data_IF_782801840342
#
_entry.id   IF_782801840342
#
_cell.length_a   1.000
_cell.length_b   1.000
_cell.length_c   1.000
_cell.angle_alpha   90.00
_cell.angle_beta   90.00
_cell.angle_gamma   90.00
#
_symmetry.space_group_name_H-M   'P 1'
#
loop_
_entity.id
_entity.type
_entity.pdbx_description
1 polymer ?
#
# COMPACT_ATOMS: atom_id res chain seq x y z
N UNK A 1 -10.55 3.58 5.98
CA UNK A 1 -9.91 2.25 5.39
C UNK A 1 -9.56 1.70 6.19
N UNK A 2 -9.34 -0.05 5.81
CA UNK A 2 -9.44 -0.94 6.77
C UNK A 2 -7.16 -1.82 6.10
N UNK A 3 -6.52 -1.50 6.89
CA UNK A 3 -5.23 -1.65 6.36
C UNK A 3 -4.92 -2.81 6.05
N UNK A 4 -5.21 -3.93 6.49
CA UNK A 4 -5.23 -5.41 7.06
C UNK A 4 -5.59 -5.75 5.10
N UNK A 5 -6.86 -5.97 4.92
CA UNK A 5 -7.92 -5.68 4.50
C UNK A 5 -7.07 -5.28 3.23
N UNK A 6 -6.73 -4.27 3.22
CA UNK A 6 -6.14 -3.69 2.06
C UNK A 6 -4.44 -4.06 1.06
N UNK A 7 -3.60 -4.35 2.43
CA UNK A 7 -2.50 -4.93 2.23
C UNK A 7 -3.06 -6.33 1.87
N UNK A 8 -3.89 -7.01 2.32
CA UNK A 8 -3.84 -8.22 1.59
C UNK A 8 -4.79 -8.58 0.21
N UNK A 9 -5.50 -7.70 -0.19
CA UNK A 9 -5.50 -7.18 -1.43
C UNK A 9 -4.63 -7.19 -2.46
N UNK A 10 -3.57 -6.47 -1.88
CA UNK A 10 -2.36 -6.30 -3.13
C UNK A 10 -1.52 -7.90 -2.60
N UNK A 11 -1.60 -8.70 -1.98
CA UNK A 11 -0.81 -9.02 -1.54
C UNK A 11 -1.11 -11.08 -2.33
N UNK A 12 -0.58 -11.62 -3.51
CA UNK A 12 -0.96 -12.94 -4.23
C UNK A 12 -0.97 -13.97 -3.07
N UNK A 13 0.23 -13.90 -2.54
CA UNK A 13 0.39 -15.65 -1.79
C UNK A 13 1.26 -14.33 -0.45
N UNK A 14 0.55 -15.22 0.86
CA UNK A 14 0.83 -14.78 2.18
C UNK A 14 1.68 -15.82 2.72
N UNK A 15 2.23 -16.53 3.30
CA UNK A 15 2.56 -17.23 4.44
C UNK A 15 2.82 -16.87 6.36
N UNK A 16 1.92 -16.62 6.96
CA UNK A 16 1.91 -16.07 8.18
C UNK A 16 0.40 -15.06 7.90
N UNK A 17 0.10 -14.77 9.51
CA UNK A 17 -0.56 -13.77 9.20
C UNK A 17 0.11 -12.17 9.31
N UNK A 18 -1.04 -10.99 8.78
CA UNK A 18 -0.18 -9.63 9.05
C UNK A 18 -0.17 -9.17 11.00
N UNK A 19 0.55 -8.57 10.78
CA UNK A 19 1.09 -7.44 12.28
C UNK A 19 -0.50 -7.22 12.58
N UNK A 20 -0.54 -6.98 13.57
CA UNK A 20 -1.17 -6.02 14.53
C UNK A 20 -1.63 -4.39 13.31
N UNK A 21 -2.74 -4.05 13.85
CA UNK A 21 -2.83 -2.63 12.84
C UNK A 21 -1.96 -1.51 12.63
N UNK A 22 -1.61 -1.60 14.45
CA UNK A 22 -0.18 -0.03 14.44
C UNK A 22 1.09 -0.73 13.67
N UNK A 23 1.02 -2.04 14.41
CA UNK A 23 2.72 -2.75 13.65
C UNK A 23 2.58 -2.56 11.94
N UNK A 24 1.91 -2.79 11.82
CA UNK A 24 1.26 -2.97 10.06
C UNK A 24 1.59 -1.40 9.61
N UNK A 25 1.04 -0.42 10.34
CA UNK A 25 1.13 0.64 9.92
C UNK A 25 2.28 1.81 9.60
N UNK A 26 2.83 0.94 10.66
CA UNK A 26 4.45 1.46 11.48
C UNK A 26 5.72 0.37 10.05
N UNK A 27 5.22 -0.70 9.68
CA UNK A 27 5.97 -1.20 8.81
C UNK A 27 5.73 -0.68 7.83
N UNK A 28 4.79 -0.11 6.99
CA UNK A 28 4.08 0.39 5.74
C UNK A 28 4.49 1.22 5.56
N UNK A 29 4.77 2.20 6.80
CA UNK A 29 5.30 4.08 6.69
C UNK A 29 6.97 3.79 6.80
N UNK A 30 7.56 2.59 7.21
CA UNK A 30 9.12 2.45 6.91
C UNK A 30 9.38 2.01 5.68
N UNK A 31 8.65 1.36 4.86
CA UNK A 31 8.89 0.47 3.76
C UNK A 31 8.31 1.65 2.45
N UNK A 32 7.32 2.09 2.92
CA UNK A 32 6.49 2.94 1.85
C UNK A 32 7.03 4.31 1.87
N UNK A 33 7.63 5.37 0.49
CA UNK A 33 7.78 6.95 0.86
C UNK A 33 6.07 6.89 0.92
N UNK A 34 6.78 8.39 1.65
CA UNK A 34 5.26 9.34 1.70
C UNK A 34 3.69 9.55 0.54
N UNK A 35 4.51 9.60 -0.79
CA UNK A 35 3.66 9.33 -1.61
C UNK A 35 2.87 8.23 -1.74
N UNK A 36 3.67 6.73 -1.56
CA UNK A 36 3.48 5.92 -1.84
C UNK A 36 1.88 5.52 -1.05
N UNK A 37 3.05 6.08 0.44
CA UNK A 37 1.62 5.17 1.69
C UNK A 37 0.20 6.33 1.23
N UNK A 38 0.36 7.80 0.86
CA UNK A 38 -0.78 8.47 0.44
C UNK A 38 -1.44 7.88 -0.78
N UNK A 39 -1.05 7.64 -1.64
CA UNK A 39 -1.47 6.49 -3.21
C UNK A 39 -2.45 5.00 -2.31
N UNK A 40 -1.90 4.36 -1.65
CA UNK A 40 -2.37 3.56 -0.74
C UNK A 40 -3.39 3.34 0.20
N UNK A 41 -3.24 4.37 0.95
CA UNK A 41 -4.55 5.14 1.78
C UNK A 41 -5.60 5.97 1.26
N UNK A 42 -5.55 6.51 -0.14
CA UNK A 42 -6.37 7.66 -0.97
C UNK A 42 -7.31 6.10 -1.71
N UNK A 43 -6.46 5.48 -1.93
CA UNK A 43 -7.01 3.97 -2.55
C UNK A 43 -7.93 2.79 -2.12
N UNK A 44 -7.41 2.89 -0.75
CA UNK A 44 -8.21 1.74 0.24
C UNK A 44 -9.19 2.58 0.47
N UNK A 45 -9.35 4.11 0.70
CA UNK A 45 -10.93 4.45 0.99
C UNK A 45 -11.61 5.02 -0.39
N UNK A 46 -11.66 4.27 -1.56
CA UNK A 46 -12.35 3.95 -2.52
C UNK A 46 -12.08 5.31 -3.63
N UNK A 47 -11.12 6.13 -3.14
CA UNK A 47 -11.06 7.13 -4.58
C UNK A 47 -10.69 6.95 -5.74
N UNK A 48 -11.28 7.56 -6.93
CA UNK A 48 -11.06 7.35 -8.23
C UNK A 48 -9.27 7.50 -8.28
N UNK A 49 -8.91 7.33 -9.04
CA UNK A 49 -7.74 7.29 -9.72
C UNK A 49 -7.24 8.92 -10.00
N UNK A 50 -8.03 9.85 -10.81
CA UNK A 50 -8.41 11.20 -10.83
C UNK A 50 -8.03 12.08 -9.58
N UNK A 51 -9.03 11.63 -8.50
CA UNK A 51 -9.27 12.06 -6.96
C UNK A 51 -7.69 11.43 -6.11
N UNK A 52 -6.91 10.89 -6.66
CA UNK A 52 -5.74 10.45 -5.69
C UNK A 52 -4.89 11.13 -6.70
N UNK A 53 -4.97 11.55 -8.07
CA UNK A 53 -4.01 12.20 -8.50
C UNK A 53 -4.11 13.94 -8.19
N UNK A 54 -5.06 14.48 -7.92
CA UNK A 54 -5.48 15.62 -7.22
C UNK A 54 -5.04 15.94 -5.74
N UNK A 55 -4.92 14.54 -4.80
CA UNK A 55 -4.59 14.50 -3.41
C UNK A 55 -3.24 14.67 -3.22
N UNK A 56 -2.83 13.72 -3.84
CA UNK A 56 -0.88 13.41 -4.24
C UNK A 56 -0.62 13.95 -4.97
N UNK A 57 -1.09 15.02 -5.16
CA UNK A 57 -0.48 15.84 -6.16
C UNK A 57 0.39 15.48 -7.46
N UNK A 58 0.18 14.66 -8.05
CA UNK A 58 0.56 14.09 -8.84
C UNK A 58 0.10 13.81 -10.33
N UNK A 59 0.38 13.63 -11.57
CA UNK A 59 0.03 12.83 -12.84
C UNK A 59 -0.95 11.56 -12.83
N UNK A 60 -2.06 11.87 -13.68
CA UNK A 60 -3.48 10.55 -12.88
C UNK A 60 -2.04 9.24 -13.97
N UNK A 61 -1.05 9.33 -15.19
CA UNK A 61 -0.61 8.55 -14.95
C UNK A 61 0.48 7.83 -14.18
N UNK A 62 1.00 9.12 -13.65
CA UNK A 62 2.20 8.69 -12.45
C UNK A 62 1.61 7.68 -11.10
N UNK A 63 -0.35 7.73 -10.82
CA UNK A 63 -0.64 7.32 -9.83
C UNK A 63 -1.04 5.74 -10.23
N UNK A 64 -0.87 5.76 -11.39
CA UNK A 64 -1.04 4.15 -11.73
C UNK A 64 -0.13 3.40 -11.79
N UNK A 65 1.33 4.20 -12.70
CA UNK A 65 2.86 3.54 -12.05
C UNK A 65 3.05 3.09 -10.78
N UNK A 66 2.28 4.09 -9.69
CA UNK A 66 2.76 4.12 -7.77
C UNK A 66 2.04 3.10 -7.94
N UNK A 67 0.84 3.14 -8.21
CA UNK A 67 0.11 2.13 -7.88
C UNK A 67 0.78 0.37 -7.73
N UNK A 68 1.19 0.13 -9.78
CA UNK A 68 1.79 -0.46 -9.72
C UNK A 68 3.12 -1.33 -9.13
N UNK A 69 3.99 -0.21 -8.80
CA UNK A 69 5.33 -0.09 -8.15
C UNK A 69 5.53 -0.82 -6.42
N UNK A 70 3.79 -0.21 -6.10
CA UNK A 70 3.22 -0.98 -4.81
C UNK A 70 2.78 -2.13 -4.15
N UNK A 71 1.94 -2.15 -5.35
CA UNK A 71 1.83 -4.24 -5.27
C UNK A 71 2.78 -4.92 -5.99
N UNK A 72 4.07 -4.26 -6.23
CA UNK A 72 5.07 -5.17 -6.77
C UNK A 72 5.86 -5.14 -5.54
N UNK A 73 6.05 -3.96 -4.43
CA UNK A 73 6.96 -3.71 -3.58
C UNK A 73 6.16 -4.42 -2.40
N UNK A 74 4.87 -4.76 -2.23
CA UNK A 74 4.59 -5.53 -1.14
C UNK A 74 4.74 -6.94 -1.29
N UNK A 75 4.83 -7.17 -2.63
CA UNK A 75 4.81 -8.47 -2.99
C UNK A 75 6.43 -9.13 -2.73
N UNK A 76 7.06 -8.04 -2.22
CA UNK A 76 8.70 -8.69 -2.27
C UNK A 76 8.72 -9.55 -1.11
N UNK A 77 9.40 -10.83 -0.89
CA UNK A 77 8.80 -11.66 0.24
C UNK A 77 10.01 -10.78 1.20
N UNK A 78 10.85 -10.39 1.21
CA UNK A 78 11.59 -9.28 2.09
C UNK A 78 10.59 -8.44 3.03
N UNK A 79 9.73 -7.55 2.48
CA UNK A 79 8.31 -7.17 2.91
C UNK A 79 7.48 -7.68 3.70
N UNK A 80 6.84 -8.50 2.54
CA UNK A 80 5.92 -9.82 3.15
C UNK A 80 6.19 -10.30 4.74
N UNK A 81 7.72 -10.96 5.41
CA UNK A 81 8.22 -11.03 6.20
C UNK A 81 8.12 -10.06 7.23
N UNK A 82 8.25 -8.61 6.85
CA UNK A 82 8.58 -7.91 7.38
C UNK A 82 6.78 -7.24 7.59
N UNK A 83 5.83 -7.17 7.13
CA UNK A 83 4.50 -7.35 7.27
C UNK A 83 3.84 -8.27 8.02
N UNK A 84 4.56 -9.30 7.99
CA UNK A 84 3.95 -10.40 9.11
C UNK A 84 4.75 -10.87 10.56
N UNK A 85 3.63 -11.15 11.03
CA UNK A 85 4.15 -12.02 12.09
C UNK A 85 4.68 -13.33 12.77
#
# INVERSE_FOLDING_TARGET
MNYRKEVRSLIEKLVGDLKEEEALIETLKRKLTKKEFKVFVAQGNGLSKEDIAKEVRIELDRVEEVLKALKKKINQEKIKKELCE
#
